data_IF_580839106849
#
_entry.id   IF_580839106849
#
_cell.length_a   1.000
_cell.length_b   1.000
_cell.length_c   1.000
_cell.angle_alpha   90.00
_cell.angle_beta   90.00
_cell.angle_gamma   90.00
#
_symmetry.space_group_name_H-M   'P 1'
#
loop_
_entity.id
_entity.type
_entity.pdbx_description
1 polymer ?
#
# COMPACT_ATOMS: atom_id res chain seq x y z
N UNK A 1 1.53 -9.90 -12.80
CA UNK A 1 0.75 -10.96 -11.83
C UNK A 1 0.31 -9.86 -10.16
N UNK A 2 -0.69 -10.03 -9.99
CA UNK A 2 -1.60 -9.59 -8.85
C UNK A 2 -1.20 -9.66 -7.38
N UNK A 3 -0.97 -9.20 -6.62
CA UNK A 3 -1.04 -9.66 -4.84
C UNK A 3 -1.69 -8.87 -4.10
N UNK A 4 -2.78 -9.16 -3.93
CA UNK A 4 -3.33 -8.35 -2.50
C UNK A 4 -3.19 -9.09 -1.18
N UNK A 5 -2.52 -8.26 -0.19
CA UNK A 5 -2.84 -8.91 1.57
C UNK A 5 -3.41 -8.17 1.50
N UNK A 6 -4.11 -9.32 2.90
CA UNK A 6 -5.13 -8.85 3.54
C UNK A 6 -4.58 -9.35 5.01
N UNK A 7 -4.79 -8.83 6.18
CA UNK A 7 -4.51 -8.93 7.46
C UNK A 7 -5.19 -8.19 8.69
N UNK A 8 -5.38 -8.11 10.13
CA UNK A 8 -5.80 -7.27 10.83
C UNK A 8 -4.59 -6.22 11.17
N UNK A 9 -5.07 -5.17 11.79
CA UNK A 9 -3.96 -4.17 12.14
C UNK A 9 -3.29 -5.16 12.56
N UNK A 10 -1.48 -4.27 12.39
CA UNK A 10 -0.54 -4.63 12.69
C UNK A 10 -0.17 -6.12 11.92
N UNK A 11 -0.68 -6.87 11.44
CA UNK A 11 -0.53 -8.37 11.04
C UNK A 11 0.57 -8.28 10.68
N UNK A 12 1.63 -7.58 9.94
CA UNK A 12 2.81 -7.16 9.19
C UNK A 12 2.90 -6.85 7.86
N UNK A 13 1.52 -6.54 7.13
CA UNK A 13 1.36 -6.39 5.42
C UNK A 13 1.86 -5.87 4.91
N UNK A 14 2.71 -4.40 5.54
CA UNK A 14 4.08 -3.67 4.85
C UNK A 14 5.07 -4.52 4.93
N UNK A 15 5.67 -5.05 6.08
CA UNK A 15 6.55 -6.34 6.07
C UNK A 15 6.47 -7.40 5.28
N UNK A 16 5.53 -8.09 4.62
CA UNK A 16 4.90 -8.76 3.61
C UNK A 16 5.47 -7.86 2.04
N UNK A 17 4.89 -7.08 2.19
CA UNK A 17 5.28 -5.95 0.59
C UNK A 17 6.33 -5.48 0.60
N UNK A 18 7.44 -5.67 1.86
CA UNK A 18 8.82 -5.23 2.02
C UNK A 18 9.84 -6.53 1.45
N UNK A 19 9.14 -8.04 1.87
CA UNK A 19 10.07 -9.15 1.75
C UNK A 19 9.59 -9.21 0.39
N UNK A 20 8.14 -9.21 -0.12
CA UNK A 20 8.01 -9.23 -2.01
C UNK A 20 8.81 -8.56 -2.96
N UNK A 21 9.23 -7.01 -2.49
CA UNK A 21 10.10 -6.19 -3.20
C UNK A 21 11.94 -7.00 -3.03
N UNK A 22 12.65 -7.28 -1.88
CA UNK A 22 13.30 -7.50 -1.47
C UNK A 22 14.27 -9.15 -2.73
N UNK A 23 12.83 -9.99 -2.45
CA UNK A 23 12.86 -10.79 -3.20
C UNK A 23 13.20 -10.45 -4.94
N UNK A 24 12.10 -9.84 -5.26
CA UNK A 24 12.14 -9.14 -6.76
C UNK A 24 13.72 -8.63 -7.49
N UNK A 25 14.18 -7.64 -6.30
CA UNK A 25 14.67 -7.04 -6.46
C UNK A 25 16.19 -7.88 -6.48
N UNK A 26 16.65 -8.64 -5.54
CA UNK A 26 17.52 -9.81 -5.51
C UNK A 26 17.80 -10.29 -7.11
N UNK A 27 16.33 -11.17 -7.19
CA UNK A 27 16.48 -12.18 -8.09
C UNK A 27 16.77 -10.90 -9.12
N UNK A 28 16.01 -9.88 -9.66
CA UNK A 28 16.54 -9.14 -10.95
C UNK A 28 18.02 -8.61 -10.49
N UNK A 29 18.51 -8.59 -9.68
CA UNK A 29 20.25 -8.28 -9.33
C UNK A 29 20.07 -6.57 -9.20
N UNK A 30 19.55 -6.07 -9.01
CA UNK A 30 18.77 -4.79 -8.69
C UNK A 30 19.58 -4.49 -7.00
N UNK A 31 19.98 -5.42 -6.50
CA UNK A 31 20.52 -5.25 -5.70
C UNK A 31 21.37 -6.49 -5.52
N UNK A 32 22.14 -5.98 -4.17
CA UNK A 32 23.05 -7.41 -3.40
C UNK A 32 22.78 -8.88 -2.89
N UNK A 33 21.89 -7.62 -1.97
CA UNK A 33 21.59 -8.61 -0.56
C UNK A 33 20.60 -7.69 -0.35
N UNK A 34 19.82 -8.24 0.65
CA UNK A 34 18.60 -7.66 1.47
C UNK A 34 18.01 -8.49 3.09
N UNK A 35 17.93 -7.99 4.06
CA UNK A 35 17.30 -8.33 5.17
C UNK A 35 15.77 -7.33 5.60
N UNK A 36 15.17 -7.99 6.35
CA UNK A 36 14.18 -6.95 7.61
C UNK A 36 14.71 -6.38 8.55
N UNK A 37 14.58 -5.63 9.17
CA UNK A 37 15.25 -5.03 9.90
C UNK A 37 13.55 -5.13 11.46
N UNK A 38 14.07 -4.82 12.32
CA UNK A 38 13.24 -5.15 13.56
C UNK A 38 11.52 -4.69 13.42
N UNK A 39 11.60 -3.60 12.92
CA UNK A 39 10.39 -3.13 12.83
C UNK A 39 9.70 -3.36 11.07
N UNK A 40 10.62 -4.04 10.43
CA UNK A 40 9.50 -4.52 9.40
C UNK A 40 10.62 -3.96 7.77
N UNK A 41 10.79 -2.68 8.14
CA UNK A 41 11.70 -2.06 7.42
C UNK A 41 12.46 -2.90 6.15
N UNK A 42 12.49 -2.38 4.90
CA UNK A 42 13.35 -3.37 4.14
C UNK A 42 14.87 -2.47 4.34
N UNK A 43 15.85 -3.39 4.63
CA UNK A 43 16.98 -2.85 4.05
C UNK A 43 17.80 -3.84 2.91
N UNK A 44 18.61 -2.94 2.06
CA UNK A 44 19.28 -3.49 1.19
C UNK A 44 20.93 -3.27 1.14
N UNK A 45 21.87 -4.40 0.56
CA UNK A 45 23.25 -4.15 0.20
C UNK A 45 23.15 -3.29 -0.96
N UNK A 46 23.90 -2.12 -1.56
CA UNK A 46 23.76 -1.56 -2.72
C UNK A 46 25.24 -0.58 -2.86
N UNK A 47 25.58 -0.48 -3.89
CA UNK A 47 26.62 -0.16 -4.47
C UNK A 47 26.52 1.79 -4.41
N UNK A 48 26.58 2.63 -4.05
CA UNK A 48 26.91 4.02 -4.11
C UNK A 48 27.70 4.32 -5.50
N UNK A 49 27.45 5.79 -6.03
CA UNK A 49 28.41 5.79 -7.31
C UNK A 49 29.42 5.97 -7.81
N UNK A 50 30.35 5.83 -6.30
CA UNK A 50 31.85 5.44 -5.81
C UNK A 50 31.96 4.12 -6.02
N UNK A 51 31.23 3.33 -6.21
CA UNK A 51 31.40 1.62 -6.63
C UNK A 51 31.47 1.35 -4.73
N UNK A 52 31.26 1.92 -3.52
CA UNK A 52 31.52 0.99 -2.32
C UNK A 52 30.36 0.47 -2.27
N UNK A 53 30.23 -0.56 -1.71
CA UNK A 53 29.35 -0.77 -0.84
C UNK A 53 28.73 -0.46 0.62
N UNK A 54 27.46 -0.84 0.67
CA UNK A 54 26.73 -0.32 1.74
C UNK A 54 25.41 -0.49 2.00
N UNK A 55 24.63 -0.47 3.19
CA UNK A 55 23.95 -1.29 3.57
C UNK A 55 23.06 -0.33 3.38
N UNK A 56 21.06 0.05 3.35
CA UNK A 56 20.08 1.69 3.94
C UNK A 56 18.91 0.88 3.86
N UNK A 57 18.31 1.58 4.36
CA UNK A 57 16.88 1.54 4.52
C UNK A 57 16.09 1.64 3.05
N UNK A 58 15.74 1.11 2.38
CA UNK A 58 15.28 1.38 1.14
C UNK A 58 13.27 1.55 1.62
N UNK A 59 12.51 2.39 1.76
CA UNK A 59 11.79 2.96 1.88
C UNK A 59 10.77 2.46 0.30
N UNK A 60 9.90 1.54 -0.23
CA UNK A 60 9.48 1.52 -0.85
C UNK A 60 8.18 2.14 -1.84
N UNK A 61 7.79 2.95 -0.63
CA UNK A 61 6.64 4.14 -0.50
C UNK A 61 7.04 4.94 -0.93
N UNK A 62 8.34 5.73 -1.10
CA UNK A 62 9.02 6.66 -1.46
C UNK A 62 8.41 7.51 -2.67
N UNK A 63 8.32 9.08 -2.98
CA UNK A 63 7.63 9.24 -3.93
C UNK A 63 8.43 10.71 -4.53
N UNK A 64 9.24 10.80 -3.80
CA UNK A 64 9.77 12.37 -3.85
C UNK A 64 10.24 11.64 -5.79
N UNK A 65 10.88 13.22 -6.36
CA UNK A 65 11.29 13.42 -7.78
C UNK A 65 12.25 12.21 -8.56
N UNK A 66 13.44 12.35 -7.42
CA UNK A 66 14.64 11.43 -7.60
C UNK A 66 14.55 9.66 -7.26
N UNK A 67 13.14 9.28 -6.85
CA UNK A 67 13.18 7.91 -6.64
C UNK A 67 12.39 7.83 -7.05
N UNK A 68 11.42 8.54 -7.44
CA UNK A 68 10.54 8.29 -8.88
C UNK A 68 11.33 8.12 -10.22
N UNK A 69 11.70 9.17 -10.38
CA UNK A 69 12.75 8.38 -11.81
C UNK A 69 13.65 7.02 -11.91
N UNK A 70 14.17 6.92 -10.52
CA UNK A 70 14.90 5.79 -10.30
C UNK A 70 13.80 4.50 -10.59
N UNK A 71 12.51 4.42 -9.72
CA UNK A 71 11.92 3.65 -9.56
C UNK A 71 11.12 3.48 -10.63
N UNK A 72 10.28 4.57 -11.69
CA UNK A 72 10.04 4.26 -12.81
C UNK A 72 10.70 3.49 -14.26
N UNK A 73 12.21 3.26 -14.50
CA UNK A 73 12.94 2.88 -15.12
C UNK A 73 13.35 1.43 -14.38
N UNK A 74 13.95 1.30 -13.30
CA UNK A 74 14.39 0.30 -13.23
C UNK A 74 14.07 -0.73 -11.99
N UNK A 75 12.60 -0.52 -11.58
CA UNK A 75 11.90 -0.82 -10.32
C UNK A 75 10.92 -1.50 -10.63
N UNK A 76 10.00 0.08 -11.11
CA UNK A 76 8.49 -0.26 -11.08
C UNK A 76 8.16 -0.83 -12.45
N UNK A 77 8.57 -1.69 -13.79
CA UNK A 77 8.59 -2.49 -14.03
C UNK A 77 8.28 -4.09 -13.57
N UNK A 78 9.37 -4.13 -12.75
CA UNK A 78 9.54 -5.66 -12.15
C UNK A 78 8.65 -5.45 -10.75
N UNK A 79 8.53 -4.67 -9.86
CA UNK A 79 7.30 -4.88 -8.60
C UNK A 79 7.03 -3.62 -7.90
N UNK A 80 5.94 -3.32 -8.16
CA UNK A 80 5.27 -1.87 -7.64
C UNK A 80 4.66 -2.45 -6.66
N UNK A 81 4.29 -1.39 -5.30
CA UNK A 81 3.82 -1.50 -4.60
C UNK A 81 2.59 0.44 -5.00
N UNK A 82 0.75 -0.76 -5.10
CA UNK A 82 -0.01 0.09 -5.45
C UNK A 82 -0.71 0.30 -4.26
N UNK A 83 -1.48 1.55 -3.82
CA UNK A 83 -3.10 1.77 -2.88
C UNK A 83 -4.22 2.31 -3.98
N UNK A 84 -5.40 1.58 -2.93
CA UNK A 84 -6.76 2.21 -3.58
C UNK A 84 -7.01 3.53 -3.27
N UNK A 85 -6.11 4.64 -2.57
CA UNK A 85 -6.29 5.31 -2.10
C UNK A 85 -5.63 6.25 -3.36
N UNK A 86 -4.35 5.74 -4.04
CA UNK A 86 -3.53 6.76 -4.38
C UNK A 86 -4.15 7.93 -5.48
N UNK A 87 -4.89 7.62 -6.42
CA UNK A 87 -5.78 8.63 -7.34
C UNK A 87 -6.72 9.71 -6.37
N UNK A 88 -7.10 9.06 -5.26
CA UNK A 88 -7.62 10.11 -4.45
C UNK A 88 -6.76 10.98 -3.80
N UNK A 89 -5.65 10.57 -3.02
CA UNK A 89 -4.14 11.11 -2.88
C UNK A 89 -3.60 12.28 -3.79
N UNK A 90 -3.58 12.04 -5.14
CA UNK A 90 -3.49 12.91 -6.27
C UNK A 90 -4.43 13.90 -6.88
N UNK A 91 -5.66 13.69 -6.50
CA UNK A 91 -6.51 14.49 -6.95
C UNK A 91 -6.82 15.39 -5.81
N UNK A 92 -6.18 15.19 -4.56
CA UNK A 92 -5.97 16.23 -3.56
C UNK A 92 -4.77 17.22 -3.76
N UNK A 93 -3.96 16.86 -4.08
CA UNK A 93 -2.51 17.47 -4.34
C UNK A 93 -2.72 18.57 -5.72
N UNK A 94 -2.78 17.76 -6.65
CA UNK A 94 -2.78 18.62 -7.99
C UNK A 94 -4.69 19.09 -8.23
N UNK A 95 -5.51 19.24 -7.74
CA UNK A 95 -6.61 19.67 -7.92
C UNK A 95 -7.02 20.56 -6.70
N UNK A 96 -7.15 20.45 -5.97
CA UNK A 96 -7.15 21.07 -4.39
C UNK A 96 -5.70 22.01 -3.56
N UNK A 97 -4.69 21.48 -4.22
CA UNK A 97 -3.64 22.40 -3.81
C UNK A 97 -3.18 21.91 -2.94
N UNK A 98 -3.52 20.38 -1.78
CA UNK A 98 -3.23 19.82 -0.74
C UNK A 98 -1.92 19.74 -0.53
N UNK A 99 -1.24 20.40 0.57
CA UNK A 99 0.68 20.05 0.30
C UNK A 99 0.58 18.33 0.31
N UNK A 100 1.99 18.09 -0.66
CA UNK A 100 1.99 16.22 -0.46
C UNK A 100 1.98 15.56 0.84
N UNK A 101 3.28 16.49 1.89
CA UNK A 101 3.09 16.08 2.78
C UNK A 101 1.73 15.75 4.29
N UNK A 102 0.86 16.73 3.57
CA UNK A 102 -0.48 16.49 4.36
C UNK A 102 -1.39 14.86 3.49
N UNK A 103 -0.41 14.85 2.45
CA UNK A 103 -1.42 13.20 2.64
C UNK A 103 -0.62 12.53 2.41
N UNK A 104 0.72 12.58 2.08
CA UNK A 104 2.03 11.28 2.14
C UNK A 104 2.49 11.00 3.72
N UNK A 105 2.62 12.03 4.30
CA UNK A 105 3.28 12.27 5.74
C UNK A 105 2.85 12.22 6.82
N UNK A 106 3.39 12.59 7.87
CA UNK A 106 3.19 12.16 9.84
C UNK A 106 1.46 12.23 10.12
N UNK A 107 1.00 11.39 10.94
CA UNK A 107 -0.26 11.60 11.32
C UNK A 107 -0.55 13.24 12.04
N UNK A 108 0.37 13.97 12.26
CA UNK A 108 0.58 15.88 12.27
C UNK A 108 0.17 16.58 11.31
N UNK A 109 0.68 15.95 10.00
CA UNK A 109 0.84 16.75 8.97
C UNK A 109 -0.21 16.30 8.23
N UNK A 110 -0.73 15.34 8.24
CA UNK A 110 -2.63 15.07 7.79
C UNK A 110 -3.36 15.46 8.41
N UNK A 111 -3.49 16.14 9.80
CA UNK A 111 -4.40 16.81 10.46
C UNK A 111 -4.42 17.93 10.34
N UNK A 112 -2.89 18.62 9.49
CA UNK A 112 -3.14 20.09 9.59
C UNK A 112 -4.12 20.78 8.62
N UNK A 113 -4.87 22.10 9.06
CA UNK A 113 -5.98 22.52 8.21
C UNK A 113 -5.75 23.37 7.11
N UNK A 114 -6.44 22.84 5.90
CA UNK A 114 -6.18 23.35 4.75
C UNK A 114 -6.95 24.82 4.85
N UNK A 115 -6.89 26.29 5.13
CA UNK A 115 -7.87 27.25 4.70
C UNK A 115 -8.77 27.73 3.89
N UNK A 116 -8.19 27.25 2.60
CA UNK A 116 -9.60 27.19 1.54
C UNK A 116 -10.41 26.15 1.44
N UNK A 117 -10.54 24.67 2.19
CA UNK A 117 -10.99 23.91 2.33
C UNK A 117 -12.03 23.69 3.24
N UNK A 118 -13.27 24.39 3.43
CA UNK A 118 -14.18 24.56 4.42
C UNK A 118 -15.66 23.66 4.28
N UNK A 119 -16.01 23.25 5.07
CA UNK A 119 -17.13 22.57 5.69
C UNK A 119 -18.49 23.17 5.14
N UNK A 120 -18.60 24.48 5.28
CA UNK A 120 -19.88 25.28 4.69
C UNK A 120 -20.04 24.82 2.88
N UNK A 121 -19.07 24.59 2.80
CA UNK A 121 -18.86 24.35 1.09
C UNK A 121 -19.01 22.91 0.42
N UNK A 122 -19.24 22.37 1.43
CA UNK A 122 -19.18 20.71 1.13
C UNK A 122 -20.57 19.89 0.76
N UNK A 123 -20.84 19.35 -0.01
CA UNK A 123 -22.31 19.20 -0.28
C UNK A 123 -23.44 18.60 0.90
N UNK A 124 -24.10 19.19 1.36
CA UNK A 124 -24.64 18.03 2.47
C UNK A 124 -24.38 18.44 3.88
N UNK A 125 -23.13 18.94 4.14
CA UNK A 125 -22.96 19.18 5.38
C UNK A 125 -23.18 20.78 6.34
N UNK A 126 -23.63 19.88 7.43
CA UNK A 126 -24.00 21.36 8.23
C UNK A 126 -23.00 21.80 9.21
N UNK A 127 -21.90 21.33 8.89
CA UNK A 127 -20.69 21.78 9.91
C UNK A 127 -20.19 23.24 8.96
N UNK A 128 -19.41 23.72 10.07
CA UNK A 128 -18.53 25.03 9.41
C UNK A 128 -16.85 24.95 9.76
N UNK A 129 -15.93 25.69 9.37
CA UNK A 129 -15.10 26.02 9.44
C UNK A 129 -14.05 25.20 8.61
N UNK A 130 -12.78 25.77 8.14
CA UNK A 130 -11.79 24.85 8.06
C UNK A 130 -11.36 23.32 7.78
N UNK A 131 -11.05 22.74 7.27
CA UNK A 131 -11.09 21.45 7.03
C UNK A 131 -9.56 21.11 7.19
N UNK A 132 -9.41 19.92 8.35
CA UNK A 132 -8.02 19.38 7.90
C UNK A 132 -7.81 18.58 6.22
N UNK A 133 -6.51 18.17 5.94
CA UNK A 133 -6.54 17.61 4.98
C UNK A 133 -7.49 16.29 5.09
N UNK A 134 -7.03 15.17 6.14
CA UNK A 134 -7.64 14.26 6.50
C UNK A 134 -9.07 14.26 6.28
N UNK A 135 -10.12 15.32 6.63
CA UNK A 135 -11.11 15.24 7.44
C UNK A 135 -11.86 15.83 5.61
N UNK A 136 -10.74 16.23 5.08
CA UNK A 136 -11.35 16.44 3.23
C UNK A 136 -11.49 15.56 2.37
N UNK A 137 -10.19 14.49 3.00
CA UNK A 137 -10.09 13.18 1.76
C UNK A 137 -11.09 12.41 2.33
N UNK A 138 -11.41 12.06 3.38
CA UNK A 138 -12.34 11.40 4.40
C UNK A 138 -13.54 11.57 3.55
N UNK A 139 -14.24 13.18 3.59
CA UNK A 139 -15.58 13.46 3.22
C UNK A 139 -15.48 13.36 1.51
N UNK A 140 -14.72 14.07 0.55
CA UNK A 140 -14.41 14.05 -0.48
C UNK A 140 -14.62 12.47 -1.29
N UNK A 141 -13.36 11.91 -0.96
CA UNK A 141 -13.30 10.00 -0.84
C UNK A 141 -14.27 9.53 -0.75
N UNK A 142 -14.73 9.41 0.76
CA UNK A 142 -16.03 8.34 1.00
C UNK A 142 -17.44 8.78 0.74
N UNK A 143 -17.58 9.99 1.53
CA UNK A 143 -18.84 10.21 1.70
C UNK A 143 -19.59 11.31 0.50
N UNK A 144 -18.72 11.71 -0.78
CA UNK A 144 -18.70 12.14 -2.09
C UNK A 144 -18.73 11.05 -3.16
N UNK A 145 -17.36 10.43 -3.59
CA UNK A 145 -17.20 9.50 -4.58
C UNK A 145 -17.85 8.56 -4.11
N UNK A 146 -17.27 7.61 -3.06
CA UNK A 146 -18.07 6.37 -3.41
C UNK A 146 -19.81 6.38 -3.05
N UNK A 147 -20.32 7.28 -3.07
CA UNK A 147 -21.73 7.52 -2.99
C UNK A 147 -21.91 7.76 -4.57
N UNK A 148 -21.17 8.50 -5.31
CA UNK A 148 -21.38 8.77 -6.50
C UNK A 148 -21.09 7.19 -7.41
N UNK A 149 -20.21 6.70 -6.88
CA UNK A 149 -19.20 5.22 -7.61
C UNK A 149 -18.71 4.55 -7.37
N UNK A 150 -19.26 3.90 -6.28
CA UNK A 150 -19.16 3.09 -5.07
C UNK A 150 -17.65 2.11 -5.49
N UNK A 151 -17.02 1.65 -6.40
CA UNK A 151 -15.96 1.15 -6.46
C UNK A 151 -15.13 1.83 -7.49
N UNK A 152 -15.05 3.52 -7.27
CA UNK A 152 -14.50 4.10 -8.46
C UNK A 152 -12.73 4.15 -7.93
N UNK A 153 -12.43 4.01 -6.70
CA UNK A 153 -11.12 3.60 -6.27
C UNK A 153 -10.40 2.52 -6.45
N UNK A 154 -11.00 1.29 -6.22
CA UNK A 154 -10.65 0.08 -6.54
C UNK A 154 -10.67 -0.13 -8.12
N UNK A 155 -11.44 0.18 -9.07
CA UNK A 155 -11.28 -0.28 -10.30
C UNK A 155 -10.53 1.08 -11.23
N UNK A 156 -10.06 2.46 -10.56
CA UNK A 156 -8.94 3.29 -10.20
C UNK A 156 -7.48 2.69 -10.68
N UNK A 157 -7.43 1.90 -9.37
CA UNK A 157 -6.43 0.73 -9.21
C UNK A 157 -5.97 -0.14 -10.36
N UNK A 158 -6.69 -0.67 -10.27
CA UNK A 158 -7.06 -2.00 -11.12
C UNK A 158 -6.94 -1.64 -12.77
N UNK A 159 -7.59 -0.50 -12.86
CA UNK A 159 -6.95 -0.24 -14.30
C UNK A 159 -5.61 0.79 -14.45
N UNK A 160 -5.31 0.92 -13.43
CA UNK A 160 -3.85 1.62 -13.48
C UNK A 160 -2.67 0.56 -13.08
N UNK A 161 -3.15 -0.41 -12.60
CA UNK A 161 -2.25 -1.88 -12.35
C UNK A 161 -2.38 -2.40 -13.88
N UNK A 162 -3.26 -2.47 -14.44
CA UNK A 162 -3.06 -2.97 -15.86
C UNK A 162 -2.90 -2.21 -17.20
N UNK A 163 -2.58 -0.82 -16.89
CA UNK A 163 -1.68 0.20 -18.04
C UNK A 163 -0.55 0.22 -17.44
N UNK A 164 0.20 -0.10 -16.06
CA UNK A 164 1.20 -0.15 -15.72
C UNK A 164 2.03 -1.30 -16.23
N UNK A 165 1.69 -2.27 -16.01
CA UNK A 165 2.18 -3.99 -16.62
C UNK A 165 3.06 -4.12 -15.75
N UNK A 166 3.20 -3.94 -14.24
CA UNK A 166 4.32 -4.16 -13.68
C UNK A 166 4.76 -5.64 -13.35
N UNK A 167 6.03 -6.27 -13.56
CA UNK A 167 5.56 -8.01 -13.18
C UNK A 167 4.65 -8.79 -12.29
N UNK A 168 4.88 -8.04 -10.96
CA UNK A 168 4.43 -7.79 -9.30
C UNK A 168 3.54 -6.91 -9.27
N UNK A 169 2.61 -6.43 -9.37
CA UNK A 169 1.84 -5.50 -8.61
C UNK A 169 2.07 -6.24 -7.01
N UNK A 170 1.85 -5.30 -6.12
CA UNK A 170 1.58 -5.32 -4.83
C UNK A 170 0.40 -4.68 -4.14
N UNK A 171 -0.60 -4.92 -3.57
CA UNK A 171 -1.57 -4.00 -2.63
C UNK A 171 -1.57 -4.49 -1.37
N UNK A 172 -1.09 -3.84 -0.48
CA UNK A 172 -0.66 -4.23 0.58
C UNK A 172 -2.13 -4.07 1.83
N UNK A 173 -3.02 -3.19 1.46
CA UNK A 173 -3.98 -2.36 2.17
C UNK A 173 -5.59 -3.20 1.72
N UNK A 174 -5.55 -4.46 1.36
CA UNK A 174 -7.16 -5.10 1.17
C UNK A 174 -7.60 -5.68 2.39
N UNK A 175 -8.89 -4.10 2.59
CA UNK A 175 -9.65 -4.76 4.22
C UNK A 175 -11.12 -4.49 3.78
N UNK A 176 -11.83 -4.44 2.50
CA UNK A 176 -12.83 -4.66 2.19
C UNK A 176 -13.20 -5.73 0.73
N UNK A 177 -14.24 -6.46 1.21
CA UNK A 177 -14.78 -7.87 0.56
C UNK A 177 -14.71 -7.42 -1.02
N UNK A 178 -15.34 -6.16 -1.51
CA UNK A 178 -15.14 -5.42 -2.98
C UNK A 178 -13.49 -5.19 -3.33
N UNK A 179 -12.91 -5.18 -2.74
CA UNK A 179 -11.66 -4.99 -2.96
C UNK A 179 -10.64 -6.25 -3.11
N UNK A 180 -11.16 -7.35 -2.77
CA UNK A 180 -10.90 -8.58 -2.71
C UNK A 180 -11.40 -9.00 -4.03
N UNK A 181 -12.42 -9.15 -4.41
CA UNK A 181 -13.17 -9.33 -5.50
C UNK A 181 -12.49 -8.86 -6.32
N UNK A 182 -11.96 -7.95 -6.60
CA UNK A 182 -11.77 -7.21 -7.89
C UNK A 182 -10.49 -7.46 -8.14
N UNK A 183 -9.53 -7.77 -7.05
CA UNK A 183 -8.16 -8.36 -7.54
C UNK A 183 -8.31 -10.20 -7.59
N UNK A 184 -8.76 -10.52 -7.42
CA UNK A 184 -9.18 -11.64 -8.10
C UNK A 184 -10.02 -11.70 -9.30
N UNK A 185 -10.77 -11.30 -9.87
CA UNK A 185 -11.57 -10.68 -11.12
C UNK A 185 -10.60 -10.42 -11.93
N UNK A 186 -9.76 -9.51 -11.27
CA UNK A 186 -8.20 -9.11 -12.41
C UNK A 186 -7.10 -10.04 -12.29
N UNK A 187 -7.38 -11.71 -12.19
CA UNK A 187 -6.58 -12.60 -12.35
C UNK A 187 -6.03 -12.97 -11.26
N UNK A 188 -5.53 -12.02 -10.31
CA UNK A 188 -5.08 -11.50 -8.79
C UNK A 188 -5.25 -12.57 -7.80
N UNK A 189 -4.22 -12.80 -6.98
CA UNK A 189 -3.98 -13.55 -6.23
C UNK A 189 -4.38 -12.91 -4.59
N UNK A 190 -4.94 -13.29 -3.85
CA UNK A 190 -5.10 -12.74 -2.05
C UNK A 190 -4.16 -13.67 -1.14
N UNK A 191 -3.87 -13.23 -0.21
CA UNK A 191 -3.01 -14.00 0.69
C UNK A 191 -3.46 -12.97 2.06
N UNK A 192 -4.11 -13.86 3.04
CA UNK A 192 -4.23 -13.62 4.28
C UNK A 192 -3.56 -13.47 5.53
N UNK A 193 -2.98 -12.72 6.24
CA UNK A 193 -2.24 -12.85 7.56
C UNK A 193 -2.97 -13.04 8.77
N UNK A 194 -2.80 -14.14 9.50
CA UNK A 194 -3.30 -14.20 10.74
C UNK A 194 -2.81 -13.64 11.96
N UNK A 195 -1.50 -13.28 12.19
CA UNK A 195 -1.33 -12.57 13.14
C UNK A 195 -2.67 -11.45 13.32
N UNK A 196 -3.15 -11.89 14.80
CA UNK A 196 -4.06 -10.51 15.14
C UNK A 196 -4.13 -10.12 16.57
N UNK A 197 -3.16 -9.03 17.12
CA UNK A 197 -2.21 -8.37 17.86
C UNK A 197 -3.69 -7.59 18.96
N UNK A 198 -4.44 -7.16 18.12
CA UNK A 198 -5.60 -6.18 18.67
C UNK A 198 -7.09 -6.63 18.84
N UNK A 199 -7.96 -6.59 19.45
CA UNK A 199 -9.27 -7.01 19.50
C UNK A 199 -9.68 -5.55 18.79
N UNK A 200 -9.94 -5.49 17.65
CA UNK A 200 -10.14 -4.22 16.57
C UNK A 200 -11.52 -4.74 15.43
N UNK A 201 -12.77 -3.77 16.67
CA UNK A 201 -14.17 -4.31 16.11
C UNK A 201 -14.48 -3.24 14.47
N UNK A 202 -13.67 -2.86 14.32
CA UNK A 202 -13.79 -1.74 13.47
C UNK A 202 -14.32 -2.13 12.16
N UNK A 203 -15.49 -1.80 11.37
CA UNK A 203 -15.26 -2.57 9.49
C UNK A 203 -14.50 -2.66 8.95
N UNK A 204 -13.55 -2.18 8.59
CA UNK A 204 -12.32 -2.30 7.88
C UNK A 204 -11.66 -3.55 8.77
N UNK A 205 -11.53 -3.69 10.19
CA UNK A 205 -10.50 -5.14 10.40
C UNK A 205 -11.41 -6.15 10.39
N UNK A 206 -12.15 -6.11 10.36
CA UNK A 206 -13.10 -7.40 10.39
C UNK A 206 -14.31 -7.90 9.23
N UNK A 207 -13.82 -7.08 7.71
CA UNK A 207 -14.64 -7.46 6.71
C UNK A 207 -14.52 -8.24 5.91
N UNK A 208 -13.26 -8.82 6.34
CA UNK A 208 -12.78 -10.16 5.47
C UNK A 208 -12.41 -11.63 6.41
N UNK A 209 -12.86 -11.35 7.68
CA UNK A 209 -12.92 -12.31 8.36
C UNK A 209 -13.86 -13.84 7.79
N UNK A 210 -15.03 -13.51 7.34
CA UNK A 210 -15.61 -14.86 6.50
C UNK A 210 -15.42 -14.45 5.58
N UNK A 211 -14.29 -14.04 4.64
CA UNK A 211 -13.68 -14.20 3.21
C UNK A 211 -12.76 -15.43 2.41
N UNK A 212 -13.21 -16.16 2.12
CA UNK A 212 -12.85 -17.35 1.64
C UNK A 212 -11.49 -16.90 0.95
N UNK A 213 -10.36 -16.87 1.52
CA UNK A 213 -9.09 -16.61 0.91
C UNK A 213 -8.53 -18.40 0.62
N UNK A 214 -8.10 -18.15 -0.48
CA UNK A 214 -7.35 -19.42 -1.38
C UNK A 214 -5.78 -19.37 -0.48
N UNK A 215 -5.26 -18.44 -0.04
CA UNK A 215 -3.68 -18.22 0.77
C UNK A 215 -3.90 -17.81 2.02
N UNK A 216 -3.59 -18.37 2.79
CA UNK A 216 -2.52 -17.91 4.39
C UNK A 216 -1.62 -18.23 4.76
N UNK A 217 -0.81 -16.65 4.99
CA UNK A 217 0.43 -16.94 6.32
C UNK A 217 -0.22 -16.83 7.05
N UNK A 218 0.33 -18.39 7.98
CA UNK A 218 0.18 -18.43 9.52
C UNK A 218 1.12 -17.34 9.96
N UNK A 219 1.34 -16.32 11.20
CA UNK A 219 2.03 -15.70 11.40
C UNK A 219 1.88 -15.25 12.97
N UNK A 220 1.02 -15.98 13.81
CA UNK A 220 0.75 -15.82 15.29
C UNK A 220 2.00 -15.46 16.06
N UNK A 221 2.84 -16.35 15.79
CA UNK A 221 3.82 -16.57 16.98
C UNK A 221 4.94 -16.95 16.04
N UNK A 222 5.30 -16.04 15.05
CA UNK A 222 6.66 -16.17 14.20
C UNK A 222 7.39 -14.54 14.76
N UNK A 223 8.65 -15.05 14.16
CA UNK A 223 9.91 -13.71 14.47
C UNK A 223 9.68 -13.70 12.65
N UNK A 224 10.07 -11.87 12.51
CA UNK A 224 10.89 -11.53 11.24
C UNK A 224 11.10 -12.59 10.53
N UNK A 225 12.30 -13.41 10.41
CA UNK A 225 13.37 -14.59 9.44
C UNK A 225 12.27 -15.59 9.07
N UNK A 226 11.01 -16.46 10.12
CA UNK A 226 10.09 -16.81 10.01
C UNK A 226 9.08 -16.65 8.91
N UNK A 227 8.55 -15.03 9.46
CA UNK A 227 7.68 -14.40 8.21
C UNK A 227 8.09 -14.50 6.99
N UNK A 228 10.01 -14.13 6.93
CA UNK A 228 10.54 -13.95 5.42
C UNK A 228 10.32 -15.48 4.91
N UNK A 229 10.92 -16.52 5.24
CA UNK A 229 10.78 -17.83 5.07
C UNK A 229 9.36 -18.25 4.32
N UNK A 230 8.15 -17.88 5.40
CA UNK A 230 6.29 -18.30 5.17
C UNK A 230 6.04 -17.64 3.46
N UNK A 231 6.68 -15.78 3.44
CA UNK A 231 6.74 -15.31 2.06
C UNK A 231 7.25 -15.44 0.80
N UNK A 232 8.58 -15.94 1.11
CA UNK A 232 9.26 -16.64 0.05
C UNK A 232 8.21 -17.79 -0.32
N UNK A 233 7.92 -19.27 0.22
CA UNK A 233 7.84 -20.19 0.10
C UNK A 233 6.14 -19.79 -0.87
N UNK A 234 5.63 -18.93 0.09
CA UNK A 234 4.06 -18.71 -1.07
C UNK A 234 4.55 -17.82 -2.00
N UNK A 235 5.32 -16.84 -2.08
CA UNK A 235 5.38 -16.36 -3.39
C UNK A 235 6.31 -17.38 -4.61
N UNK A 236 7.24 -18.27 -4.17
CA UNK A 236 7.33 -18.78 -5.48
C UNK A 236 6.38 -19.82 -5.36
N UNK A 237 5.66 -20.81 -4.71
CA UNK A 237 4.22 -21.79 -5.35
C UNK A 237 3.18 -20.93 -6.29
N UNK A 238 3.39 -19.68 -6.58
CA UNK A 238 2.53 -18.78 -7.18
C UNK A 238 3.30 -18.55 -8.54
N UNK A 239 4.63 -18.54 -8.82
CA UNK A 239 5.19 -18.53 -9.85
C UNK A 239 5.11 -19.93 -10.74
N UNK A 240 4.55 -20.95 -9.72
CA UNK A 240 4.53 -22.45 -10.47
C UNK A 240 3.45 -22.59 -11.46
#
# INVERSE_FOLDING_TARGET
MIIGISGRKQAGKNTTANILHGVVLKDRGLIQDWNIGGSGELNILTRDSSGNEGWGEFDISRKDAAFTEYAEHSMWPYVKLYSFADELKRICIELFNIPFECVYGTDEQKNQVQKHLRWENMPGSDMAGPMTARQFMQYFGTDTCRNIYQPIWVDSCIRKIQREQSQLAIIADVRFGNEAKAIEEAGGKLVRLTRNIYNDNHSSEVALDDYPFTNYIDNSDTNIDDLTVKVKKFYNHLKE
#
